data_IF_921108592325
#
_entry.id   IF_921108592325
#
_cell.length_a   1.000
_cell.length_b   1.000
_cell.length_c   1.000
_cell.angle_alpha   90.00
_cell.angle_beta   90.00
_cell.angle_gamma   90.00
#
_symmetry.space_group_name_H-M   'P 1'
#
loop_
_entity.id
_entity.type
_entity.pdbx_description
1 polymer ?
#
# COMPACT_ATOMS: atom_id res chain seq x y z
N UNK A 1 10.85 -3.10 -20.33
CA UNK A 1 10.73 -2.23 -19.24
C UNK A 1 9.53 -2.93 -18.16
N UNK A 2 10.36 -3.24 -17.26
CA UNK A 2 9.98 -3.44 -15.69
C UNK A 2 8.32 -2.66 -15.35
N UNK A 3 7.21 -2.90 -15.10
CA UNK A 3 6.58 -2.26 -15.33
C UNK A 3 5.85 -1.70 -13.38
N UNK A 4 6.21 -2.82 -12.91
CA UNK A 4 6.15 -2.71 -11.48
C UNK A 4 7.54 -3.50 -10.72
N UNK A 5 8.15 -3.34 -9.37
CA UNK A 5 9.06 -3.52 -8.50
C UNK A 5 8.20 -3.46 -7.40
N UNK A 6 8.47 -5.22 -6.67
CA UNK A 6 8.02 -5.96 -5.74
C UNK A 6 8.75 -6.45 -5.04
N UNK A 7 8.86 -5.79 -3.61
CA UNK A 7 9.94 -5.56 -2.18
C UNK A 7 9.34 -7.08 -2.03
N UNK A 8 9.86 -8.18 -1.40
CA UNK A 8 9.31 -9.02 -0.45
C UNK A 8 10.60 -9.03 0.35
N UNK A 9 9.98 -8.37 2.03
CA UNK A 9 10.16 -8.00 3.07
C UNK A 9 9.79 -8.61 4.47
N UNK A 10 10.64 -8.38 5.23
CA UNK A 10 9.92 -8.82 6.51
C UNK A 10 9.41 -7.39 7.22
N UNK A 11 8.19 -7.93 8.37
CA UNK A 11 7.88 -7.04 8.74
C UNK A 11 8.59 -5.42 9.54
N UNK A 12 9.65 -5.70 9.69
CA UNK A 12 10.79 -4.23 10.06
C UNK A 12 10.82 -3.83 8.93
N UNK A 13 11.07 -3.76 7.90
CA UNK A 13 10.90 -3.47 6.61
C UNK A 13 10.38 -2.76 5.52
N UNK A 14 8.83 -3.20 6.47
CA UNK A 14 7.76 -2.52 5.67
C UNK A 14 7.79 -0.86 4.98
N UNK A 15 8.83 -0.31 6.08
CA UNK A 15 8.39 1.54 6.26
C UNK A 15 10.01 1.69 5.53
N UNK A 16 10.56 0.69 4.74
CA UNK A 16 11.98 1.24 4.08
C UNK A 16 11.74 2.08 3.02
N UNK A 17 11.72 3.27 2.55
CA UNK A 17 12.01 4.09 0.85
C UNK A 17 11.78 3.63 -0.33
N UNK A 18 12.14 2.15 -0.24
CA UNK A 18 12.31 1.39 -1.62
C UNK A 18 12.00 2.55 -2.40
N UNK A 19 10.68 2.92 -2.86
CA UNK A 19 10.28 4.14 -3.56
C UNK A 19 11.20 5.21 -3.92
N UNK A 20 12.49 5.37 -3.00
CA UNK A 20 12.75 6.82 -3.07
C UNK A 20 14.43 6.52 -3.34
N UNK A 21 14.81 4.79 -3.62
CA UNK A 21 15.68 4.57 -3.80
C UNK A 21 16.34 5.37 -5.54
N UNK A 22 17.49 5.57 -5.46
CA UNK A 22 17.89 6.82 -6.43
C UNK A 22 18.44 5.61 -7.92
N UNK A 23 17.52 5.69 -9.03
CA UNK A 23 18.20 4.98 -10.12
C UNK A 23 19.13 6.02 -11.40
N UNK A 24 19.86 5.61 -11.77
CA UNK A 24 20.58 6.24 -12.25
C UNK A 24 19.81 5.88 -13.85
N UNK A 25 20.05 7.65 -14.48
CA UNK A 25 19.37 7.77 -15.86
C UNK A 25 20.03 8.43 -16.42
N UNK A 26 20.57 8.51 -18.13
CA UNK A 26 21.51 9.52 -18.85
C UNK A 26 22.12 8.73 -19.45
N UNK A 27 22.75 8.58 -20.52
CA UNK A 27 23.84 7.91 -21.19
C UNK A 27 25.25 8.20 -20.16
N UNK A 28 25.61 9.41 -19.14
CA UNK A 28 26.32 9.29 -18.08
C UNK A 28 26.00 9.25 -16.34
N UNK A 29 24.55 8.88 -16.84
CA UNK A 29 24.39 8.36 -15.30
C UNK A 29 24.14 9.70 -14.22
N UNK A 30 24.19 11.20 -15.13
CA UNK A 30 24.45 12.12 -14.21
C UNK A 30 23.16 12.30 -13.47
N UNK A 31 21.92 12.18 -13.79
CA UNK A 31 20.46 12.07 -13.16
C UNK A 31 20.34 11.10 -12.66
N UNK A 32 19.69 11.11 -11.45
CA UNK A 32 19.08 10.17 -11.37
C UNK A 32 17.44 10.63 -10.59
N UNK A 33 16.71 9.62 -10.80
CA UNK A 33 14.92 9.65 -10.45
C UNK A 33 14.89 8.28 -9.48
N UNK A 34 14.20 8.92 -8.25
CA UNK A 34 13.16 8.02 -7.30
C UNK A 34 12.75 6.77 -8.50
N UNK A 35 13.13 5.51 -7.75
CA UNK A 35 12.53 4.03 -7.94
C UNK A 35 10.92 4.19 -8.40
N UNK A 36 10.22 4.81 -7.49
CA UNK A 36 8.54 4.86 -7.09
C UNK A 36 8.01 5.99 -8.69
N UNK A 37 9.09 7.13 -9.47
CA UNK A 37 8.57 7.90 -10.07
C UNK A 37 8.88 6.93 -11.53
N UNK A 38 9.83 6.19 -11.81
CA UNK A 38 9.93 5.53 -12.51
C UNK A 38 8.70 4.16 -13.11
N UNK A 39 8.90 3.03 -11.60
CA UNK A 39 7.71 2.27 -11.57
C UNK A 39 6.70 1.95 -10.46
N UNK A 40 5.87 1.43 -10.56
CA UNK A 40 4.78 0.80 -9.36
C UNK A 40 6.08 0.35 -8.81
N UNK A 41 5.57 0.84 -7.20
CA UNK A 41 6.74 -0.24 -6.01
C UNK A 41 5.73 -0.30 -4.79
N UNK A 42 6.01 -1.72 -5.07
CA UNK A 42 5.32 -2.30 -3.93
C UNK A 42 5.84 -2.99 -2.92
N UNK A 43 5.19 -3.22 -1.55
CA UNK A 43 5.99 -3.85 -0.83
C UNK A 43 4.89 -5.04 -0.29
N UNK A 44 5.54 -6.19 -0.06
CA UNK A 44 5.03 -7.71 0.29
C UNK A 44 5.74 -8.20 1.93
N UNK A 45 4.94 -9.16 2.47
CA UNK A 45 4.84 -9.44 3.54
C UNK A 45 4.80 -10.99 3.94
N UNK A 46 5.05 -11.98 2.62
CA UNK A 46 5.16 -13.15 2.13
C UNK A 46 5.01 -13.81 3.79
N UNK A 47 5.65 -13.69 4.85
CA UNK A 47 6.15 -14.33 6.18
C UNK A 47 4.99 -14.79 6.82
N UNK A 48 4.21 -13.31 7.16
CA UNK A 48 3.32 -12.68 7.90
C UNK A 48 1.93 -13.65 7.05
N UNK A 49 1.93 -13.71 6.16
CA UNK A 49 0.98 -14.49 5.53
C UNK A 49 0.51 -15.44 5.72
N UNK A 50 1.61 -16.71 6.49
CA UNK A 50 1.71 -17.85 6.46
C UNK A 50 -0.08 -18.50 7.92
N UNK A 51 0.06 -17.96 8.69
CA UNK A 51 -1.17 -18.01 9.73
C UNK A 51 -2.13 -17.33 8.94
N UNK A 52 -2.53 -16.19 8.43
CA UNK A 52 -3.07 -15.46 7.96
C UNK A 52 -3.97 -15.71 6.66
N UNK A 53 -3.32 -17.05 6.00
CA UNK A 53 -3.51 -17.36 4.61
C UNK A 53 -4.77 -17.33 3.77
N UNK A 54 -5.89 -17.81 5.04
CA UNK A 54 -7.17 -18.20 4.05
C UNK A 54 -8.35 -16.92 4.45
N UNK A 55 -8.11 -16.13 5.33
CA UNK A 55 -8.81 -14.79 4.97
C UNK A 55 -8.40 -13.92 4.21
N UNK A 56 -6.63 -14.05 4.34
CA UNK A 56 -6.16 -13.29 2.92
C UNK A 56 -6.43 -13.35 1.26
N UNK A 57 -6.25 -15.27 1.37
CA UNK A 57 -7.02 -15.42 -0.11
C UNK A 57 -8.42 -15.19 -0.23
N UNK A 58 -9.10 -15.09 0.72
CA UNK A 58 -10.79 -14.51 0.69
C UNK A 58 -11.09 -13.39 0.41
N UNK A 59 -10.43 -12.55 1.29
CA UNK A 59 -10.32 -11.40 0.62
C UNK A 59 -9.94 -10.44 -0.52
N UNK A 60 -8.94 -11.16 -0.91
CA UNK A 60 -8.29 -11.15 -2.24
C UNK A 60 -9.23 -11.15 -3.66
N UNK A 61 -9.44 -12.66 -3.26
CA UNK A 61 -10.55 -13.17 -3.97
C UNK A 61 -11.95 -12.29 -4.13
N UNK A 62 -12.53 -12.25 -2.97
CA UNK A 62 -13.62 -10.92 -2.99
C UNK A 62 -13.16 -9.98 -4.03
N UNK A 63 -12.18 -9.20 -3.84
CA UNK A 63 -11.77 -7.98 -4.14
C UNK A 63 -11.66 -8.22 -5.71
N UNK A 64 -11.19 -9.19 -6.47
CA UNK A 64 -11.19 -9.51 -7.59
C UNK A 64 -13.24 -9.48 -8.27
N UNK A 65 -13.57 -9.82 -7.48
CA UNK A 65 -14.61 -10.32 -8.22
C UNK A 65 -15.64 -9.10 -7.87
N UNK A 66 -15.04 -8.35 -7.21
CA UNK A 66 -16.00 -7.31 -7.29
C UNK A 66 -15.28 -6.19 -8.40
N UNK A 67 -14.28 -6.37 -9.34
CA UNK A 67 -13.09 -5.98 -10.02
C UNK A 67 -12.48 -4.84 -9.58
N UNK A 68 -12.54 -4.72 -7.95
CA UNK A 68 -11.53 -3.80 -7.35
C UNK A 68 -12.11 -2.61 -6.97
N UNK A 69 -13.53 -2.30 -7.19
CA UNK A 69 -14.65 -1.09 -7.13
C UNK A 69 -15.54 -1.76 -6.31
N UNK A 70 -15.45 -1.42 -4.88
CA UNK A 70 -16.43 -1.17 -4.22
C UNK A 70 -16.72 -0.37 -2.94
N UNK A 71 -17.78 -0.08 -2.04
CA UNK A 71 -17.37 0.93 -1.29
C UNK A 71 -17.22 0.40 0.22
N UNK A 72 -17.13 -0.99 0.49
CA UNK A 72 -16.81 -1.48 1.14
C UNK A 72 -15.53 -2.79 1.55
N UNK A 73 -14.92 -2.29 -0.02
CA UNK A 73 -13.36 -2.46 -0.22
C UNK A 73 -12.26 -2.26 0.42
N UNK A 74 -12.40 -0.45 0.97
CA UNK A 74 -11.54 0.21 1.45
C UNK A 74 -12.52 0.42 2.92
N UNK A 75 -11.19 0.10 3.84
CA UNK A 75 -11.64 0.61 5.52
C UNK A 75 -10.55 1.81 5.80
N UNK A 76 -10.90 2.50 6.06
CA UNK A 76 -10.17 3.89 6.55
C UNK A 76 -9.90 3.21 8.33
N UNK A 77 -8.56 3.81 8.72
CA UNK A 77 -8.23 3.20 10.26
C UNK A 77 -7.50 4.48 10.36
N UNK A 78 -8.04 4.89 11.58
CA UNK A 78 -7.24 6.01 12.30
C UNK A 78 -6.94 5.62 13.72
N UNK A 79 -6.11 6.46 14.51
CA UNK A 79 -5.46 6.00 16.26
C UNK A 79 -6.82 5.72 16.58
N UNK A 80 -7.83 6.40 16.65
CA UNK A 80 -8.61 5.92 17.84
C UNK A 80 -9.87 4.43 17.54
N UNK A 81 -9.16 3.85 16.54
CA UNK A 81 -9.43 2.57 16.06
C UNK A 81 -9.02 1.54 16.45
N UNK A 82 -7.45 2.02 16.80
CA UNK A 82 -6.24 0.92 17.19
C UNK A 82 -6.74 0.11 18.53
N UNK A 83 -7.17 -0.82 18.37
CA UNK A 83 -7.68 -1.30 19.66
C UNK A 83 -7.11 -3.06 19.46
N UNK A 84 -7.09 -4.03 20.69
CA UNK A 84 -6.73 -5.14 20.34
C UNK A 84 -7.73 -5.75 19.82
N UNK A 85 -8.65 -5.26 19.48
CA UNK A 85 -10.30 -6.28 18.56
C UNK A 85 -9.84 -5.86 17.25
N UNK A 86 -8.91 -5.04 16.50
CA UNK A 86 -8.65 -4.49 14.99
C UNK A 86 -8.86 -5.61 14.13
N UNK A 87 -7.35 -6.29 14.47
CA UNK A 87 -7.41 -7.19 14.04
C UNK A 87 -8.10 -8.70 13.65
N UNK A 88 -8.91 -8.92 14.43
CA UNK A 88 -10.06 -10.03 14.23
C UNK A 88 -11.25 -9.61 13.77
N UNK A 89 -11.52 -8.28 13.94
CA UNK A 89 -13.02 -7.19 13.30
C UNK A 89 -12.38 -7.46 11.52
N UNK A 90 -11.38 -7.02 11.49
CA UNK A 90 -10.63 -6.97 10.07
C UNK A 90 -10.85 -8.44 9.41
N UNK A 91 -10.67 -9.60 10.69
CA UNK A 91 -10.18 -11.19 10.16
C UNK A 91 -11.78 -11.77 9.76
N UNK A 92 -12.78 -11.19 10.34
CA UNK A 92 -14.21 -12.06 10.24
C UNK A 92 -15.05 -12.01 8.60
N UNK A 93 -14.76 -11.06 7.96
CA UNK A 93 -15.25 -11.25 6.60
C UNK A 93 -14.90 -10.96 5.41
N UNK A 94 -15.32 -11.16 4.49
CA UNK A 94 -14.13 -10.70 2.93
C UNK A 94 -13.97 -9.38 2.75
N UNK A 95 -14.63 -8.28 3.18
CA UNK A 95 -14.31 -7.10 3.36
C UNK A 95 -13.95 -6.29 4.78
N UNK A 96 -12.76 -5.84 4.98
CA UNK A 96 -12.74 -5.10 3.79
C UNK A 96 -11.01 -5.62 3.22
N UNK A 97 -10.75 -5.24 1.97
CA UNK A 97 -9.95 -6.03 1.38
C UNK A 97 -8.48 -4.97 1.17
N UNK A 98 -9.06 -3.76 1.35
CA UNK A 98 -7.64 -2.36 1.14
C UNK A 98 -7.85 -1.65 2.79
N UNK A 99 -6.61 -1.23 3.27
CA UNK A 99 -7.02 -0.44 4.74
C UNK A 99 -6.09 0.80 4.16
N UNK A 100 -6.89 1.88 4.32
CA UNK A 100 -5.94 3.22 4.46
C UNK A 100 -5.64 3.53 5.79
N UNK A 101 -4.43 3.20 6.27
CA UNK A 101 -4.10 3.81 7.73
C UNK A 101 -3.55 5.20 7.75
N UNK A 102 -4.20 5.97 8.79
CA UNK A 102 -3.24 7.02 8.97
C UNK A 102 -3.61 7.23 10.80
N UNK A 103 -2.41 7.22 11.03
CA UNK A 103 -1.93 6.99 12.40
C UNK A 103 -0.81 7.94 12.94
N UNK A 104 -0.76 8.43 14.21
CA UNK A 104 0.26 9.43 14.23
C UNK A 104 2.04 8.94 15.14
N UNK A 105 2.60 8.99 14.93
CA UNK A 105 3.75 8.44 15.65
C UNK A 105 3.65 6.95 15.82
N UNK A 106 3.56 6.41 17.07
CA UNK A 106 3.90 5.05 16.92
C UNK A 106 2.67 4.00 16.39
N UNK A 107 1.31 4.80 16.54
CA UNK A 107 0.03 4.33 16.07
C UNK A 107 0.23 3.49 14.72
N UNK A 108 1.14 3.49 13.89
CA UNK A 108 1.55 2.87 12.49
C UNK A 108 1.87 1.57 12.27
N UNK A 109 3.08 1.61 13.37
CA UNK A 109 2.96 -0.11 13.14
C UNK A 109 2.29 -1.10 13.81
N UNK A 110 1.28 -0.63 14.60
CA UNK A 110 -0.04 -1.53 15.66
C UNK A 110 -0.98 -1.61 14.45
N UNK A 111 -1.12 -0.34 13.51
CA UNK A 111 -2.36 -0.81 12.87
C UNK A 111 -1.80 -1.66 11.77
N UNK A 112 -0.25 -1.78 11.02
CA UNK A 112 -0.12 -2.60 10.46
C UNK A 112 0.54 -4.27 11.10
N UNK A 113 0.63 -3.54 11.87
CA UNK A 113 0.45 -5.39 12.67
C UNK A 113 -1.38 -5.96 12.78
N UNK A 114 -2.15 -5.14 13.32
CA UNK A 114 -3.53 -5.77 12.86
C UNK A 114 -3.96 -6.15 11.85
N UNK A 115 -3.79 -5.37 10.44
CA UNK A 115 -4.24 -5.31 9.31
C UNK A 115 -3.22 -6.88 8.78
N UNK A 116 -2.25 -7.21 8.90
CA UNK A 116 -1.72 -8.46 8.60
C UNK A 116 -2.11 -9.93 9.57
N UNK A 117 -2.02 -9.89 10.62
CA UNK A 117 -3.07 -10.42 11.50
C UNK A 117 -4.03 -10.68 10.89
N UNK A 118 -5.21 -9.54 10.55
CA UNK A 118 -6.96 -9.73 10.09
C UNK A 118 -6.62 -10.31 8.69
N UNK A 119 -5.90 -10.49 8.34
CA UNK A 119 -5.20 -11.23 6.67
C UNK A 119 -5.78 -9.72 5.36
N UNK A 120 -5.41 -8.84 5.57
CA UNK A 120 -5.48 -7.84 4.55
C UNK A 120 -4.80 -7.23 3.73
N UNK A 121 -5.26 -7.75 2.44
CA UNK A 121 -3.60 -8.31 1.13
C UNK A 121 -3.26 -6.72 0.65
N UNK A 122 -3.94 -5.42 0.89
CA UNK A 122 -4.04 -4.38 0.48
C UNK A 122 -3.81 -3.64 1.74
N UNK A 123 -3.11 -2.87 1.77
CA UNK A 123 -2.97 -1.47 2.75
C UNK A 123 -1.93 -0.43 2.19
N UNK A 124 -3.05 0.91 2.47
CA UNK A 124 -1.87 2.13 2.21
C UNK A 124 -1.85 3.04 3.62
N UNK A 125 -0.37 3.23 3.86
CA UNK A 125 -0.44 4.08 5.19
C UNK A 125 1.02 5.43 4.64
N UNK A 126 0.89 6.09 5.54
CA UNK A 126 2.04 6.85 5.24
C UNK A 126 3.18 6.54 6.39
N UNK A 127 4.18 6.46 5.74
CA UNK A 127 5.67 6.40 6.58
C UNK A 127 5.65 8.25 7.16
N UNK A 128 6.65 7.71 8.53
CA UNK A 128 6.47 9.26 9.45
C UNK A 128 6.92 10.03 8.82
N UNK A 129 5.80 11.02 9.03
CA UNK A 129 6.47 12.44 8.74
C UNK A 129 5.86 13.39 9.05
N UNK A 130 5.58 14.71 8.53
CA UNK A 130 4.61 16.08 9.14
C UNK A 130 3.74 15.77 9.58
N UNK A 131 2.55 15.94 10.64
CA UNK A 131 1.17 15.29 10.82
C UNK A 131 0.53 16.24 9.31
N UNK A 132 -0.47 15.40 9.19
CA UNK A 132 -1.11 15.56 8.12
C UNK A 132 -2.65 15.78 8.92
N UNK A 133 -3.41 16.63 8.88
CA UNK A 133 -4.86 16.89 8.96
C UNK A 133 -5.63 15.56 9.28
N UNK A 134 -5.80 14.72 8.42
CA UNK A 134 -6.52 13.22 8.68
C UNK A 134 -6.31 12.65 7.74
N UNK A 135 -7.12 11.51 8.11
CA UNK A 135 -7.46 10.07 7.61
C UNK A 135 -7.87 10.45 5.74
N UNK A 136 -8.65 11.38 5.64
CA UNK A 136 -9.71 11.73 4.83
C UNK A 136 -8.77 12.16 4.06
N UNK A 137 -8.13 13.08 4.02
CA UNK A 137 -6.84 13.42 2.77
C UNK A 137 -5.73 12.37 2.55
N UNK A 138 -5.32 11.77 3.12
CA UNK A 138 -4.77 10.27 2.64
C UNK A 138 -5.32 9.38 1.87
N UNK A 139 -6.56 9.22 2.04
CA UNK A 139 -7.85 8.47 1.14
C UNK A 139 -7.91 9.51 -0.11
N UNK A 140 -8.47 10.84 0.41
CA UNK A 140 -8.55 12.09 -1.20
C UNK A 140 -7.67 12.31 -1.93
N UNK A 141 -5.70 12.06 -1.31
CA UNK A 141 -5.20 11.64 -2.16
C UNK A 141 -4.72 10.84 -3.46
N UNK A 142 -5.84 9.13 -2.92
CA UNK A 142 -5.90 8.09 -3.65
C UNK A 142 -6.91 8.22 -4.47
N UNK A 143 -7.90 9.00 -4.42
CA UNK A 143 -9.01 9.17 -5.32
C UNK A 143 -8.87 10.41 -6.53
N UNK A 144 -8.65 9.94 -7.58
CA UNK A 144 -8.58 10.87 -9.10
C UNK A 144 -9.69 11.99 -9.24
N UNK A 145 -10.79 11.83 -8.51
CA UNK A 145 -11.42 12.73 -8.47
C UNK A 145 -11.63 13.46 -7.09
N UNK A 146 -11.14 13.35 -6.33
CA UNK A 146 -11.68 12.96 -4.62
C UNK A 146 -12.75 13.16 -4.06
N UNK A 147 -13.59 12.20 -5.43
CA UNK A 147 -14.84 12.15 -4.61
C UNK A 147 -14.78 10.64 -4.44
N UNK A 148 -14.63 10.43 -2.96
CA UNK A 148 -15.32 9.90 -1.82
C UNK A 148 -14.67 8.64 -2.15
N UNK A 149 -13.92 7.53 -1.70
CA UNK A 149 -13.25 6.29 -1.07
C UNK A 149 -14.14 5.45 -1.69
N UNK A 150 -15.65 5.16 -1.79
CA UNK A 150 -16.53 4.20 -2.22
C UNK A 150 -15.67 3.98 -3.68
N UNK A 151 -15.29 5.25 -4.39
CA UNK A 151 -15.13 5.01 -5.70
C UNK A 151 -13.32 4.96 -5.94
N UNK A 152 -12.66 4.51 -5.47
CA UNK A 152 -11.28 4.10 -5.37
C UNK A 152 -11.34 2.44 -5.70
N UNK A 153 -10.83 2.79 -7.06
CA UNK A 153 -10.25 1.48 -8.07
C UNK A 153 -9.02 0.67 -6.93
N UNK A 154 -8.96 -0.35 -6.07
CA UNK A 154 -8.17 -0.47 -5.65
C UNK A 154 -7.31 -1.67 -6.07
N UNK A 155 -7.59 -2.42 -7.14
CA UNK A 155 -6.25 -2.70 -8.19
C UNK A 155 -6.03 -1.65 -8.77
N UNK A 156 -6.65 -0.35 -9.42
CA UNK A 156 -5.62 0.50 -10.06
C UNK A 156 -4.34 1.46 -8.73
N UNK A 157 -4.25 0.87 -7.87
CA UNK A 157 -4.00 1.64 -6.79
C UNK A 157 -2.13 1.76 -7.03
N UNK A 158 -1.34 0.66 -7.48
CA UNK A 158 0.22 0.67 -7.99
C UNK A 158 0.38 1.68 -8.65
N UNK A 159 -0.65 1.67 -9.76
CA UNK A 159 -0.32 2.96 -10.72
C UNK A 159 -0.95 4.37 -10.40
N UNK A 160 -1.62 4.79 -9.65
CA UNK A 160 -2.27 5.92 -8.84
C UNK A 160 -1.30 6.46 -8.10
N UNK A 161 -0.39 5.52 -7.28
CA UNK A 161 0.83 6.07 -6.59
C UNK A 161 1.96 6.18 -7.34
N UNK A 162 1.70 5.76 -8.42
CA UNK A 162 3.60 6.29 -9.45
C UNK A 162 2.86 7.79 -9.50
N UNK A 163 1.59 7.89 -10.03
CA UNK A 163 0.78 8.80 -11.03
C UNK A 163 1.19 10.10 -10.20
N UNK A 164 0.75 9.61 -8.97
CA UNK A 164 1.22 11.03 -7.78
C UNK A 164 2.39 11.42 -7.36
N UNK A 165 3.55 10.13 -7.45
CA UNK A 165 4.77 10.60 -7.48
C UNK A 165 5.40 11.24 -8.69
N UNK A 166 4.61 10.84 -9.99
CA UNK A 166 4.98 11.75 -10.87
C UNK A 166 4.71 13.20 -11.00
N UNK A 167 3.71 13.42 -10.44
CA UNK A 167 2.55 14.78 -10.15
C UNK A 167 3.70 15.49 -9.09
N UNK A 168 4.18 14.70 -8.15
CA UNK A 168 5.28 15.67 -6.95
C UNK A 168 6.40 15.89 -7.41
N UNK A 169 7.11 14.94 -7.99
CA UNK A 169 8.09 15.14 -8.71
C UNK A 169 8.16 16.53 -9.87
N UNK A 170 7.17 16.61 -10.43
CA UNK A 170 6.83 17.47 -11.29
C UNK A 170 6.35 19.00 -11.07
N UNK A 171 6.26 19.26 -9.57
CA UNK A 171 5.47 20.27 -8.90
C UNK A 171 4.07 20.29 -9.44
N UNK A 172 3.30 19.28 -9.08
CA UNK A 172 2.04 19.50 -9.78
C UNK A 172 0.87 19.27 -8.97
N UNK A 173 1.65 18.05 -7.68
CA UNK A 173 0.99 17.62 -6.49
C UNK A 173 1.34 17.92 -5.51
N UNK A 174 0.25 17.25 -4.57
CA UNK A 174 0.36 17.87 -2.87
C UNK A 174 1.32 17.08 -2.53
N UNK A 175 1.98 18.03 -1.53
CA UNK A 175 2.99 17.16 -0.54
C UNK A 175 2.90 16.00 0.23
N UNK A 176 3.86 14.77 0.21
CA UNK A 176 3.54 13.78 0.88
C UNK A 176 3.33 12.25 0.23
N UNK A 177 3.03 12.74 -1.33
CA UNK A 177 2.80 11.50 -2.27
C UNK A 177 4.30 10.58 -2.24
N UNK A 178 5.66 10.74 -1.77
CA UNK A 178 6.94 10.65 -1.66
C UNK A 178 6.56 9.84 -0.40
N UNK A 179 6.03 9.78 0.70
CA UNK A 179 6.18 8.73 2.00
C UNK A 179 5.09 7.90 1.83
N UNK A 180 4.24 7.80 1.24
CA UNK A 180 2.98 7.08 1.39
C UNK A 180 3.97 5.23 0.83
N UNK A 181 3.70 4.56 1.42
CA UNK A 181 3.84 2.91 1.45
C UNK A 181 2.12 2.59 0.81
N UNK A 182 2.73 1.23 0.20
CA UNK A 182 1.99 0.28 -0.34
C UNK A 182 2.24 -1.00 -0.40
N UNK A 183 1.43 -1.72 0.82
CA UNK A 183 1.13 -3.05 0.75
C UNK A 183 0.70 -3.93 -0.06
N UNK A 184 0.79 -4.85 -1.19
CA UNK A 184 0.95 -5.63 -2.45
C UNK A 184 0.57 -6.70 -2.51
N UNK A 185 0.32 -7.37 -1.71
CA UNK A 185 0.33 -8.66 -1.01
C UNK A 185 -0.69 -9.53 -2.12
N UNK A 186 -0.53 -10.07 -3.15
CA UNK A 186 -1.35 -11.19 -4.31
C UNK A 186 -0.90 -12.50 -3.82
N UNK A 187 -2.16 -13.02 -3.67
CA UNK A 187 -1.95 -14.53 -2.75
C UNK A 187 -1.33 -15.55 -3.58
N UNK A 188 -1.68 -15.21 -5.03
CA UNK A 188 -1.39 -16.09 -6.01
C UNK A 188 -0.50 -16.19 -7.06
N UNK A 189 0.57 -14.73 -6.59
CA UNK A 189 1.67 -14.60 -7.25
C UNK A 189 2.06 -15.06 -6.41
N UNK A 190 3.20 -16.30 -6.93
CA UNK A 190 4.25 -17.17 -6.94
C UNK A 190 5.56 -16.69 -7.64
N UNK A 191 6.61 -16.52 -6.83
CA UNK A 191 8.04 -16.30 -7.21
C UNK A 191 8.65 -17.37 -8.16
N UNK A 192 8.47 -17.49 -9.29
CA UNK A 192 9.39 -18.12 -10.04
C UNK A 192 10.47 -17.86 -9.36
N UNK A 193 10.76 -18.71 -8.48
CA UNK A 193 12.88 -18.72 -8.15
C UNK A 193 13.44 -19.24 -9.12
N UNK A 194 14.11 -18.62 -10.10
CA UNK A 194 15.22 -18.96 -10.92
C UNK A 194 16.36 -18.88 -10.14
N UNK A 195 17.01 -19.57 -9.26
CA UNK A 195 18.04 -19.71 -9.34
C UNK A 195 19.05 -19.35 -10.78
N UNK A 196 19.60 -18.37 -10.08
CA UNK A 196 20.97 -17.85 -11.33
C UNK A 196 22.03 -19.10 -10.99
N UNK A 197 22.27 -19.90 -11.75
CA UNK A 197 23.12 -20.76 -11.44
C UNK A 197 24.60 -20.40 -12.41
#
# INVERSE_FOLDING_TARGET
MVERVEFHVPFDLLDIPFDQWPVPRGRTGSRQRPLGVLHEVVVRCPDERHDARAPWRRKWTWLLAQGGRHPAAVRVVDDTQVNDDLAVDLGVRADPACVVAHTTGTGTQDVVDALLEGGVPVAVWRRDGPARDSAQEVAALLSPDRALLADLDVLALPGTIRDLRRGAAAGRSADGADQLVLLWDDPDCTMDHRSLA
#
